data_IF_942021029920
#
_entry.id   IF_942021029920
#
_cell.length_a   1.000
_cell.length_b   1.000
_cell.length_c   1.000
_cell.angle_alpha   90.00
_cell.angle_beta   90.00
_cell.angle_gamma   90.00
#
_symmetry.space_group_name_H-M   'P 1'
#
loop_
_entity.id
_entity.type
_entity.pdbx_description
1 polymer ?
#
# COMPACT_ATOMS: atom_id res chain seq x y z
N UNK A 1 -12.37 -23.20 -4.32
CA UNK A 1 -11.50 -22.60 -5.18
C UNK A 1 -10.24 -22.23 -4.71
N UNK A 2 -9.53 -22.72 -6.54
CA UNK A 2 -7.72 -22.37 -6.09
C UNK A 2 -7.31 -20.74 -6.70
N UNK A 3 -6.14 -20.37 -5.98
CA UNK A 3 -5.93 -19.10 -6.28
C UNK A 3 -4.53 -19.04 -6.27
N UNK A 4 -3.75 -18.44 -7.32
CA UNK A 4 -2.63 -18.48 -7.15
C UNK A 4 -1.51 -16.95 -6.75
N UNK A 5 -1.55 -16.19 -5.85
CA UNK A 5 -0.63 -14.49 -5.70
C UNK A 5 0.14 -15.10 -6.18
N UNK A 6 0.90 -14.08 -7.10
CA UNK A 6 1.90 -13.45 -7.40
C UNK A 6 2.33 -12.17 -7.31
N UNK A 7 3.51 -11.43 -6.77
CA UNK A 7 4.47 -12.87 -6.23
C UNK A 7 4.19 -12.83 -4.60
N UNK A 8 4.94 -14.06 -4.20
CA UNK A 8 5.20 -14.11 -2.66
C UNK A 8 5.86 -12.81 -2.06
N UNK A 9 5.17 -11.95 -2.02
CA UNK A 9 5.70 -10.66 -0.57
C UNK A 9 5.22 -10.85 0.76
N UNK A 10 4.92 -12.12 1.47
CA UNK A 10 4.39 -12.62 2.82
C UNK A 10 5.27 -12.02 3.80
N UNK A 11 6.40 -12.02 3.87
CA UNK A 11 7.42 -11.80 4.51
C UNK A 11 7.85 -9.99 4.51
N UNK A 12 7.48 -9.31 3.61
CA UNK A 12 7.71 -7.82 3.71
C UNK A 12 6.56 -7.22 3.59
N UNK A 13 5.28 -7.69 3.53
CA UNK A 13 3.66 -6.88 3.44
C UNK A 13 3.17 -8.07 4.27
N UNK A 14 1.98 -7.53 5.50
CA UNK A 14 1.05 -8.02 6.17
C UNK A 14 0.23 -8.88 4.94
N UNK A 15 -0.47 -7.57 3.97
CA UNK A 15 -1.64 -7.74 3.55
C UNK A 15 -1.74 -8.29 2.43
N UNK A 16 -0.93 -9.69 2.10
CA UNK A 16 -0.95 -11.51 1.25
C UNK A 16 -1.08 -12.26 2.73
N UNK A 17 -0.60 -12.05 3.19
CA UNK A 17 -1.12 -13.48 4.38
C UNK A 17 -2.38 -12.83 5.16
N UNK A 18 -2.90 -11.44 5.10
CA UNK A 18 -4.17 -11.44 6.02
C UNK A 18 -5.28 -11.70 4.66
N UNK A 19 -5.27 -11.20 4.14
CA UNK A 19 -5.72 -11.37 2.57
C UNK A 19 -6.18 -13.01 2.22
N UNK A 20 -4.98 -13.78 2.46
CA UNK A 20 -5.18 -14.96 2.01
C UNK A 20 -5.97 -16.03 3.74
N UNK A 21 -5.74 -15.67 4.52
CA UNK A 21 -6.26 -16.02 5.87
C UNK A 21 -7.82 -15.81 5.36
N UNK A 22 -7.96 -14.80 5.12
CA UNK A 22 -9.54 -14.18 5.27
C UNK A 22 -10.21 -14.53 3.84
N UNK A 23 -9.43 -15.08 2.88
CA UNK A 23 -10.07 -15.91 1.91
C UNK A 23 -10.39 -17.26 1.69
N UNK A 24 -9.71 -17.60 2.89
CA UNK A 24 -9.84 -19.23 3.51
C UNK A 24 -11.06 -19.46 4.26
N UNK A 25 -11.18 -18.79 4.51
CA UNK A 25 -12.85 -18.61 5.37
C UNK A 25 -14.22 -18.44 4.72
N UNK A 26 -13.80 -18.32 2.79
CA UNK A 26 -14.67 -18.03 2.20
C UNK A 26 -14.39 -19.37 1.00
N UNK A 27 -13.84 -20.15 1.56
CA UNK A 27 -13.57 -21.89 0.52
C UNK A 27 -11.97 -21.25 -0.44
N UNK A 28 -11.59 -20.27 -0.46
CA UNK A 28 -10.66 -19.82 -1.69
C UNK A 28 -9.32 -20.48 -0.87
N UNK A 29 -8.42 -21.45 -1.65
CA UNK A 29 -7.26 -21.84 -1.34
C UNK A 29 -6.32 -21.25 -1.56
N UNK A 30 -5.41 -20.00 -1.36
CA UNK A 30 -4.66 -19.28 -1.56
C UNK A 30 -3.16 -20.26 -2.00
N UNK A 31 -2.20 -19.88 -2.78
CA UNK A 31 -0.76 -20.84 -3.38
C UNK A 31 -0.07 -19.49 -3.40
N UNK A 32 0.98 -19.71 -3.10
CA UNK A 32 2.12 -18.21 -3.58
C UNK A 32 3.17 -18.69 -4.56
N UNK A 33 3.61 -17.60 -5.70
CA UNK A 33 4.79 -17.90 -6.82
C UNK A 33 6.03 -17.51 -6.11
N UNK A 34 6.69 -18.35 -5.14
CA UNK A 34 7.63 -18.10 -4.30
C UNK A 34 9.10 -17.78 -5.49
N UNK A 35 9.02 -18.31 -6.39
CA UNK A 35 10.48 -18.17 -7.72
C UNK A 35 9.80 -17.43 -8.88
N UNK A 36 9.82 -16.03 -8.26
CA UNK A 36 9.05 -15.10 -9.22
C UNK A 36 10.40 -14.23 -9.86
N UNK A 37 11.36 -14.40 -9.89
CA UNK A 37 12.68 -14.26 -10.71
C UNK A 37 13.46 -14.73 -12.09
N UNK A 38 12.93 -16.34 -12.00
CA UNK A 38 12.98 -16.90 -12.55
C UNK A 38 12.56 -16.64 -13.96
N UNK A 39 12.87 -17.49 -15.26
CA UNK A 39 12.12 -17.58 -16.51
C UNK A 39 11.05 -17.85 -16.38
N UNK A 40 10.25 -16.93 -17.26
CA UNK A 40 8.40 -17.68 -17.53
C UNK A 40 8.09 -17.91 -16.06
N UNK A 41 8.35 -17.43 -14.84
CA UNK A 41 7.53 -18.24 -13.78
C UNK A 41 6.10 -18.01 -13.91
N UNK A 42 5.50 -17.63 -13.89
CA UNK A 42 4.05 -17.46 -13.95
C UNK A 42 3.30 -18.61 -14.77
N UNK A 43 4.01 -18.86 -16.42
CA UNK A 43 3.41 -19.65 -16.69
C UNK A 43 3.53 -20.92 -16.59
N UNK A 44 5.15 -21.19 -16.03
CA UNK A 44 6.06 -22.32 -15.34
C UNK A 44 4.91 -23.18 -14.47
N UNK A 45 4.56 -22.24 -13.36
CA UNK A 45 3.69 -22.41 -11.91
C UNK A 45 2.28 -22.90 -12.81
N UNK A 46 1.97 -22.50 -13.26
CA UNK A 46 0.25 -22.51 -13.99
C UNK A 46 0.15 -23.53 -14.42
N UNK A 47 1.34 -24.21 -15.22
CA UNK A 47 1.19 -25.52 -15.91
C UNK A 47 0.79 -26.56 -15.08
N UNK A 48 1.64 -26.95 -13.72
CA UNK A 48 2.18 -28.20 -12.77
C UNK A 48 1.02 -28.01 -11.50
N UNK A 49 0.43 -26.30 -11.23
CA UNK A 49 -0.54 -26.32 -9.98
C UNK A 49 -2.22 -26.15 -11.25
N UNK A 50 -3.06 -26.93 -10.30
CA UNK A 50 -4.36 -26.48 -10.72
C UNK A 50 -5.08 -25.30 -10.05
N UNK A 51 -4.77 -24.37 -10.58
CA UNK A 51 -5.43 -22.91 -10.24
C UNK A 51 -6.52 -22.08 -11.45
N UNK A 52 -7.78 -22.08 -10.73
CA UNK A 52 -8.97 -21.60 -11.42
C UNK A 52 -8.35 -20.07 -12.05
N UNK A 53 -7.88 -19.07 -10.88
CA UNK A 53 -7.48 -17.92 -11.46
C UNK A 53 -6.50 -17.00 -10.95
N UNK A 54 -4.94 -16.85 -10.90
CA UNK A 54 -3.94 -15.93 -10.55
C UNK A 54 -4.72 -14.22 -10.07
N UNK A 55 -3.69 -13.74 -9.25
CA UNK A 55 -4.24 -12.77 -8.30
C UNK A 55 -2.78 -12.36 -8.66
N UNK A 56 -2.63 -10.81 -9.29
CA UNK A 56 -1.05 -10.34 -9.49
C UNK A 56 -1.43 -9.25 -8.88
N UNK A 57 -0.54 -9.09 -7.20
CA UNK A 57 -0.06 -7.88 -6.73
C UNK A 57 1.06 -7.07 -7.63
N UNK A 58 1.96 -6.82 -6.78
CA UNK A 58 3.38 -5.39 -7.24
C UNK A 58 4.01 -6.33 -8.96
N UNK A 59 3.51 -5.82 -10.05
CA UNK A 59 4.38 -6.57 -11.51
C UNK A 59 5.78 -5.90 -11.22
N UNK A 60 5.94 -5.15 -10.52
CA UNK A 60 7.40 -4.46 -10.10
C UNK A 60 8.21 -5.32 -10.12
N UNK A 61 7.71 -6.67 -9.10
CA UNK A 61 8.77 -7.45 -8.28
C UNK A 61 9.62 -8.49 -9.34
N UNK A 62 8.75 -8.32 -10.56
CA UNK A 62 9.38 -9.49 -11.53
C UNK A 62 10.69 -8.52 -12.66
N UNK A 63 10.67 -7.24 -12.51
CA UNK A 63 11.94 -7.02 -12.92
C UNK A 63 12.63 -5.84 -11.73
N UNK A 64 13.46 -6.04 -11.16
CA UNK A 64 13.68 -4.99 -9.79
C UNK A 64 14.53 -3.91 -10.60
N UNK A 65 14.60 -2.98 -9.56
CA UNK A 65 14.67 -1.54 -9.93
C UNK A 65 16.49 -0.96 -10.42
N UNK A 66 17.62 -2.41 -11.12
CA UNK A 66 18.35 -2.50 -11.09
C UNK A 66 18.55 -1.68 -12.73
N UNK A 67 19.18 -0.24 -12.53
CA UNK A 67 19.43 0.18 -13.73
C UNK A 67 20.43 -0.14 -14.63
N UNK A 68 20.81 -1.72 -15.21
CA UNK A 68 21.49 -2.27 -15.41
C UNK A 68 20.96 -2.25 -17.02
N UNK A 69 22.22 -2.99 -17.67
CA UNK A 69 21.85 -3.36 -19.40
C UNK A 69 21.04 -4.52 -19.69
N UNK A 70 20.60 -5.16 -18.20
CA UNK A 70 19.69 -5.88 -18.45
C UNK A 70 18.30 -5.67 -18.07
N UNK A 71 17.86 -4.49 -17.51
CA UNK A 71 16.57 -3.97 -17.29
C UNK A 71 15.43 -4.18 -18.14
N UNK A 72 15.72 -3.66 -19.35
CA UNK A 72 14.91 -3.95 -21.06
C UNK A 72 14.97 -5.47 -21.18
N UNK A 73 15.62 -6.93 -21.06
CA UNK A 73 15.22 -7.66 -20.96
C UNK A 73 14.05 -8.19 -19.64
N UNK A 74 14.52 -7.78 -18.68
CA UNK A 74 13.50 -8.71 -17.92
C UNK A 74 11.79 -8.00 -17.71
N UNK A 75 12.00 -6.77 -18.28
CA UNK A 75 11.26 -5.81 -18.13
C UNK A 75 9.86 -6.55 -19.74
N UNK A 76 10.80 -7.26 -20.41
CA UNK A 76 10.42 -7.83 -21.81
C UNK A 76 9.87 -9.40 -21.19
N UNK A 77 10.39 -10.19 -20.54
CA UNK A 77 10.45 -10.92 -20.06
C UNK A 77 9.21 -11.04 -19.28
N UNK A 78 8.97 -9.93 -18.81
CA UNK A 78 7.14 -9.81 -17.40
C UNK A 78 6.29 -9.85 -18.45
N UNK A 79 6.61 -8.87 -19.59
CA UNK A 79 5.08 -9.22 -20.45
C UNK A 79 5.21 -10.30 -21.33
N UNK A 80 6.22 -10.79 -21.55
CA UNK A 80 5.91 -12.11 -22.27
C UNK A 80 5.57 -13.44 -21.54
N UNK A 81 5.51 -13.65 -20.61
CA UNK A 81 5.49 -14.27 -19.16
C UNK A 81 3.90 -14.03 -18.88
N UNK A 82 3.40 -12.83 -18.70
CA UNK A 82 2.19 -12.89 -18.38
C UNK A 82 1.39 -12.87 -19.31
N UNK A 83 1.87 -12.57 -20.74
CA UNK A 83 1.08 -12.57 -22.07
C UNK A 83 1.05 -14.42 -22.15
N UNK A 84 1.24 -15.16 -22.34
CA UNK A 84 1.56 -16.67 -21.93
C UNK A 84 0.94 -17.09 -21.18
N UNK A 85 0.80 -16.29 -19.89
CA UNK A 85 -0.13 -16.97 -18.80
C UNK A 85 -1.68 -16.90 -19.11
N UNK A 86 -1.89 -15.88 -19.21
CA UNK A 86 -3.27 -15.44 -19.25
C UNK A 86 -4.41 -16.13 -20.95
N UNK A 87 -3.20 -16.71 -21.76
CA UNK A 87 -3.70 -17.48 -22.27
C UNK A 87 -4.75 -18.63 -21.89
N UNK A 88 -4.87 -19.27 -20.98
CA UNK A 88 -5.32 -20.35 -20.50
C UNK A 88 -5.80 -20.15 -18.99
N UNK A 89 -5.10 -19.08 -18.31
CA UNK A 89 -5.59 -18.99 -16.82
C UNK A 89 -6.62 -17.23 -16.69
N UNK A 90 -7.49 -17.23 -16.23
CA UNK A 90 -8.08 -15.78 -15.98
C UNK A 90 -6.85 -15.19 -14.76
N UNK A 91 -7.26 -13.67 -15.13
CA UNK A 91 -6.43 -13.27 -13.82
C UNK A 91 -6.90 -11.39 -13.43
N UNK A 92 -6.77 -11.43 -11.84
CA UNK A 92 -7.49 -10.71 -11.44
C UNK A 92 -5.71 -9.77 -10.83
N UNK A 93 -5.96 -8.38 -10.90
CA UNK A 93 -5.11 -7.53 -10.40
C UNK A 93 -5.56 -6.37 -9.00
N UNK A 94 -4.52 -6.18 -7.90
CA UNK A 94 -4.98 -5.52 -7.01
C UNK A 94 -3.93 -4.54 -7.62
N UNK A 95 -4.58 -3.04 -7.75
CA UNK A 95 -3.73 -1.75 -7.86
C UNK A 95 -2.91 -1.28 -6.79
N UNK A 96 -2.09 -1.46 -6.50
CA UNK A 96 -1.40 -0.97 -5.05
C UNK A 96 -0.62 0.61 -5.68
N UNK A 97 -0.06 0.28 -6.94
CA UNK A 97 1.08 1.19 -7.30
C UNK A 97 0.46 1.52 -8.78
N UNK A 98 0.12 2.85 -9.12
CA UNK A 98 0.27 3.56 -10.42
C UNK A 98 1.08 2.57 -11.44
N UNK A 99 2.45 3.46 -10.53
CA UNK A 99 4.20 2.28 -11.79
C UNK A 99 5.18 2.65 -10.24
N UNK A 100 6.02 2.12 -10.94
CA UNK A 100 7.28 2.30 -9.80
C UNK A 100 7.71 4.04 -9.32
N UNK A 101 7.69 3.45 -7.94
CA UNK A 101 7.37 5.18 -7.12
C UNK A 101 8.52 5.80 -7.62
N UNK A 102 9.78 5.55 -8.07
CA UNK A 102 10.91 6.44 -8.03
C UNK A 102 11.08 6.50 -9.83
N UNK A 103 10.23 6.54 -10.42
CA UNK A 103 10.36 5.70 -12.08
C UNK A 103 8.82 6.26 -12.70
N UNK A 104 8.27 7.59 -12.09
CA UNK A 104 6.98 8.14 -12.72
C UNK A 104 7.05 8.52 -13.54
N UNK A 105 7.73 9.60 -14.22
CA UNK A 105 8.70 10.56 -14.85
C UNK A 105 9.27 9.68 -16.18
N UNK A 106 9.17 8.15 -16.34
CA UNK A 106 10.01 7.99 -17.15
C UNK A 106 9.31 7.27 -17.78
N UNK A 107 9.23 7.62 -19.10
CA UNK A 107 7.84 6.44 -20.25
C UNK A 107 7.79 5.09 -20.18
N UNK A 108 8.47 4.53 -19.93
CA UNK A 108 8.94 2.80 -20.25
C UNK A 108 8.43 2.27 -18.87
N UNK A 109 8.54 3.08 -17.72
CA UNK A 109 7.60 2.36 -16.17
C UNK A 109 6.14 2.31 -16.53
N UNK A 110 6.12 3.35 -17.02
CA UNK A 110 3.73 2.89 -17.62
C UNK A 110 3.75 1.70 -18.12
N UNK A 111 4.55 1.15 -19.29
CA UNK A 111 4.61 0.31 -20.36
C UNK A 111 4.16 -1.24 -19.40
N UNK A 112 4.81 -1.61 -18.70
CA UNK A 112 4.48 -2.99 -17.91
C UNK A 112 3.02 -2.95 -17.30
N UNK A 113 3.00 -1.83 -16.45
CA UNK A 113 1.81 -1.89 -15.72
C UNK A 113 0.77 -1.66 -16.78
N UNK A 114 0.48 -0.98 -17.86
CA UNK A 114 -0.45 -0.51 -18.39
C UNK A 114 -0.85 -1.89 -19.22
N UNK A 115 0.35 -2.95 -19.71
CA UNK A 115 0.36 -4.24 -19.57
C UNK A 115 -0.69 -5.27 -19.11
N UNK A 116 -0.30 -5.23 -17.55
CA UNK A 116 -0.93 -5.78 -16.74
C UNK A 116 -1.92 -5.18 -16.50
N UNK A 117 -2.58 -3.78 -16.46
CA UNK A 117 -3.94 -3.51 -15.99
C UNK A 117 -4.71 -3.24 -17.22
N UNK A 118 -4.30 -3.30 -18.60
CA UNK A 118 -5.61 -3.56 -19.58
C UNK A 118 -5.69 -4.95 -20.27
N UNK A 119 -4.84 -6.31 -19.73
CA UNK A 119 -4.87 -7.43 -19.98
C UNK A 119 -5.83 -8.18 -18.83
N UNK A 120 -5.76 -7.80 -17.52
CA UNK A 120 -6.50 -8.02 -16.23
C UNK A 120 -7.81 -8.29 -16.46
N UNK A 121 -8.77 -9.51 -16.10
CA UNK A 121 -10.09 -9.96 -16.22
C UNK A 121 -10.67 -8.98 -15.12
N UNK A 122 -10.50 -8.64 -14.50
CA UNK A 122 -10.75 -7.73 -13.61
C UNK A 122 -9.40 -6.71 -12.54
N UNK A 123 -9.70 -5.49 -11.97
CA UNK A 123 -8.86 -4.82 -11.14
C UNK A 123 -9.77 -4.57 -9.80
N UNK A 124 -8.93 -4.86 -8.94
CA UNK A 124 -9.19 -4.26 -7.60
C UNK A 124 -8.80 -3.10 -7.33
N UNK A 125 -9.18 -1.98 -7.39
CA UNK A 125 -8.70 -0.38 -6.52
C UNK A 125 -8.69 -0.22 -5.29
N UNK A 126 -7.91 0.36 -4.41
CA UNK A 126 -8.39 1.01 -2.55
C UNK A 126 -9.54 1.62 -2.59
N UNK A 127 -9.95 2.44 -3.71
CA UNK A 127 -10.87 3.90 -3.93
C UNK A 127 -11.41 4.29 -4.96
N UNK A 128 -12.33 5.05 -4.94
CA UNK A 128 -12.98 5.67 -6.08
C UNK A 128 -12.15 6.43 -7.02
N UNK A 129 -11.48 7.55 -6.02
CA UNK A 129 -10.24 8.10 -7.00
C UNK A 129 -9.11 7.42 -7.54
N UNK A 130 -8.93 6.15 -7.14
CA UNK A 130 -7.78 5.12 -7.49
C UNK A 130 -8.21 4.59 -8.73
N UNK A 131 -9.83 4.26 -8.53
CA UNK A 131 -10.43 3.48 -9.69
C UNK A 131 -10.42 4.54 -10.67
N UNK A 132 -10.92 5.78 -10.80
CA UNK A 132 -11.15 6.93 -11.50
C UNK A 132 -9.35 7.14 -12.00
N UNK A 133 -8.44 7.25 -11.52
CA UNK A 133 -7.10 7.32 -11.76
C UNK A 133 -6.72 6.25 -13.00
N UNK A 134 -6.86 5.16 -12.61
CA UNK A 134 -6.62 3.99 -13.61
C UNK A 134 -7.53 4.15 -14.45
N UNK A 135 -8.39 4.68 -14.74
CA UNK A 135 -8.79 4.74 -15.94
C UNK A 135 -8.46 5.99 -16.96
N UNK A 136 -7.95 7.02 -16.45
CA UNK A 136 -7.33 8.33 -16.88
C UNK A 136 -6.32 7.99 -17.21
N UNK A 137 -5.76 6.84 -16.73
CA UNK A 137 -4.00 6.90 -17.02
C UNK A 137 -3.70 5.50 -18.41
N UNK A 138 -4.68 4.56 -17.68
CA UNK A 138 -4.36 3.14 -18.62
C UNK A 138 -5.17 2.91 -19.55
N UNK A 139 -6.59 4.08 -19.87
CA UNK A 139 -7.74 3.66 -20.56
C UNK A 139 -8.39 2.11 -20.22
N UNK A 140 -8.24 1.96 -18.75
CA UNK A 140 -8.62 0.46 -18.22
C UNK A 140 -10.28 0.53 -18.59
N UNK A 141 -11.13 -0.31 -18.62
CA UNK A 141 -12.47 -0.45 -18.89
C UNK A 141 -13.01 -0.17 -17.29
N UNK A 142 -13.48 1.16 -17.20
CA UNK A 142 -14.15 1.12 -15.79
C UNK A 142 -15.71 0.22 -15.48
N UNK A 143 -15.59 -0.64 -16.07
CA UNK A 143 -16.32 -1.85 -15.62
C UNK A 143 -15.82 -3.12 -15.51
N UNK A 144 -14.58 -3.04 -15.30
CA UNK A 144 -13.23 -3.76 -15.00
C UNK A 144 -12.80 -4.01 -13.73
N UNK A 145 -13.28 -2.60 -13.08
CA UNK A 145 -12.49 -2.03 -11.90
C UNK A 145 -13.60 -2.02 -10.66
N UNK A 146 -12.75 -2.77 -9.58
CA UNK A 146 -14.09 -3.05 -8.39
C UNK A 146 -13.54 -1.98 -7.22
N UNK A 147 -13.91 -1.98 -6.14
CA UNK A 147 -13.63 -1.02 -5.59
C UNK A 147 -13.63 -1.83 -4.19
N UNK A 148 -12.23 -2.19 -3.58
CA UNK A 148 -12.02 -2.92 -2.78
C UNK A 148 -11.09 -2.30 -1.69
N UNK A 149 -11.18 -2.43 -0.26
CA UNK A 149 -10.49 -1.16 0.39
C UNK A 149 -9.24 -1.91 0.87
N UNK A 150 -7.79 -0.98 1.51
CA UNK A 150 -6.95 -1.90 2.06
C UNK A 150 -7.01 -3.16 2.88
N UNK A 151 -7.92 -2.96 3.47
CA UNK A 151 -7.93 -3.97 4.84
C UNK A 151 -6.89 -3.06 5.46
N UNK A 152 -7.65 -3.63 6.85
CA UNK A 152 -7.04 -2.96 8.53
C UNK A 152 -6.19 -3.81 8.62
N UNK A 153 -4.41 -2.90 8.49
CA UNK A 153 -2.85 -3.60 8.97
C UNK A 153 -3.03 -3.46 10.64
N UNK A 154 -4.23 -2.69 11.19
CA UNK A 154 -4.10 -2.71 12.98
C UNK A 154 -4.32 -3.97 13.11
N UNK A 155 -5.16 -5.21 11.97
CA UNK A 155 -5.90 -6.18 13.16
C UNK A 155 -4.44 -7.26 13.76
N UNK A 156 -3.43 -7.22 13.47
CA UNK A 156 -1.76 -8.14 13.61
C UNK A 156 -1.77 -7.12 14.51
N UNK A 157 -1.57 -6.34 15.28
CA UNK A 157 -0.88 -5.30 15.90
C UNK A 157 -1.52 -5.43 17.31
N UNK A 158 -0.49 -5.84 18.75
CA UNK A 158 -0.71 -5.63 19.88
C UNK A 158 -2.19 -4.21 20.10
N UNK A 159 -3.08 -4.46 21.33
CA UNK A 159 -3.75 -3.90 21.35
C UNK A 159 -2.91 -2.19 22.32
N UNK A 160 -3.35 -0.92 21.90
CA UNK A 160 -2.89 -0.01 22.56
C UNK A 160 -2.85 0.42 23.77
N UNK A 161 -1.64 0.59 23.92
CA UNK A 161 -1.31 1.18 25.67
C UNK A 161 -1.41 2.77 25.86
N UNK A 162 -1.51 2.81 27.33
CA UNK A 162 -1.53 4.70 27.51
C UNK A 162 -0.13 4.99 26.86
N UNK A 163 -0.37 6.69 26.65
CA UNK A 163 0.53 7.02 25.99
C UNK A 163 1.84 7.45 26.52
N UNK A 164 1.44 7.64 27.51
CA UNK A 164 2.92 7.82 28.89
C UNK A 164 3.57 6.78 28.55
N UNK A 165 2.95 5.50 28.95
CA UNK A 165 3.76 4.51 28.92
C UNK A 165 4.70 4.08 27.66
N UNK A 166 3.90 4.66 26.62
CA UNK A 166 4.42 4.48 25.38
C UNK A 166 5.93 5.54 24.92
N UNK A 167 5.46 6.74 25.30
CA UNK A 167 6.70 7.80 25.44
C UNK A 167 7.53 7.24 26.45
N UNK A 168 7.36 6.80 27.79
CA UNK A 168 8.27 6.54 28.67
C UNK A 168 9.26 4.95 27.56
N UNK A 169 8.83 3.97 27.09
CA UNK A 169 9.39 2.97 26.31
C UNK A 169 10.34 3.04 25.44
N UNK A 170 9.28 4.15 24.69
CA UNK A 170 10.68 4.41 23.77
C UNK A 170 11.61 5.94 24.23
N UNK A 171 11.78 6.96 25.10
CA UNK A 171 12.45 7.46 25.35
C UNK A 171 12.12 9.09 24.70
N UNK A 172 11.16 9.15 24.77
CA UNK A 172 10.35 10.24 23.83
C UNK A 172 9.95 11.28 24.96
N UNK A 173 9.65 12.70 24.55
CA UNK A 173 9.56 13.69 25.10
C UNK A 173 7.65 13.81 25.53
N UNK A 174 7.17 14.44 26.38
CA UNK A 174 5.74 14.47 27.12
C UNK A 174 5.26 15.54 26.18
N UNK A 175 5.82 16.28 25.51
CA UNK A 175 5.19 17.63 24.08
C UNK A 175 4.17 16.92 23.66
N UNK A 176 3.72 17.80 22.50
CA UNK A 176 3.31 16.91 21.23
C UNK A 176 3.86 16.54 20.36
N UNK A 177 3.33 15.30 20.11
CA UNK A 177 4.02 14.42 18.98
C UNK A 177 3.70 14.34 17.87
N UNK A 178 4.31 14.79 16.66
CA UNK A 178 4.28 14.12 15.04
C UNK A 178 4.91 13.69 14.68
N UNK A 179 4.09 12.28 14.46
CA UNK A 179 4.76 11.15 13.74
C UNK A 179 4.66 10.98 12.55
N UNK A 180 6.19 10.30 11.88
CA UNK A 180 6.22 10.50 10.36
C UNK A 180 6.80 8.44 10.45
N UNK A 181 6.11 7.80 9.66
CA UNK A 181 6.41 6.31 10.07
C UNK A 181 6.30 5.61 8.70
N UNK A 182 7.11 4.61 8.66
CA UNK A 182 7.35 3.46 7.63
C UNK A 182 8.56 3.80 7.26
N UNK A 183 8.84 2.81 6.09
CA UNK A 183 10.20 3.11 4.65
C UNK A 183 10.59 4.50 4.63
N UNK A 184 11.86 5.15 5.04
CA UNK A 184 12.26 6.79 4.89
C UNK A 184 12.88 6.58 3.54
N UNK A 185 11.90 6.89 2.89
CA UNK A 185 12.20 7.02 1.31
C UNK A 185 11.91 8.66 0.32
N UNK A 186 12.65 9.04 -1.14
CA UNK A 186 12.59 10.39 -1.06
C UNK A 186 11.17 11.21 -1.94
N UNK A 187 10.61 10.05 -1.64
CA UNK A 187 9.19 10.39 -2.59
C UNK A 187 8.16 10.28 -0.70
N UNK A 188 8.03 10.27 -0.06
CA UNK A 188 7.85 11.01 1.31
C UNK A 188 7.99 12.20 1.73
N UNK A 189 9.15 12.83 1.08
CA UNK A 189 9.04 14.19 1.68
C UNK A 189 9.63 14.61 3.00
N UNK A 190 10.12 13.71 3.47
CA UNK A 190 10.75 14.26 4.92
C UNK A 190 12.08 15.45 4.52
N UNK A 191 12.42 15.71 3.48
CA UNK A 191 13.21 16.62 3.52
C UNK A 191 12.57 17.85 3.52
N UNK A 192 12.11 18.10 2.83
CA UNK A 192 10.46 19.07 2.95
C UNK A 192 10.07 19.65 4.21
N UNK A 193 9.65 18.66 5.22
CA UNK A 193 9.38 18.49 6.15
C UNK A 193 10.40 19.15 7.58
N UNK A 194 11.70 18.67 7.15
CA UNK A 194 12.68 19.16 8.17
C UNK A 194 13.19 20.16 8.17
N UNK A 195 13.29 20.90 6.50
CA UNK A 195 13.48 22.66 6.11
C UNK A 195 12.36 23.37 6.80
N UNK A 196 10.96 22.84 6.75
CA UNK A 196 10.07 23.40 7.68
C UNK A 196 9.89 23.22 9.29
N UNK A 197 10.58 22.35 9.80
CA UNK A 197 11.20 22.15 11.10
C UNK A 197 11.78 23.09 11.43
N UNK A 198 13.08 22.83 10.78
CA UNK A 198 14.21 24.19 10.71
C UNK A 198 13.88 25.62 10.80
N UNK A 199 13.00 26.09 10.04
CA UNK A 199 12.48 26.91 9.80
C UNK A 199 11.86 27.79 10.79
N UNK A 200 10.48 26.96 10.89
CA UNK A 200 9.02 27.96 11.35
C UNK A 200 9.01 27.07 13.06
N UNK A 201 10.36 26.02 14.05
CA UNK A 201 10.30 25.95 14.46
C UNK A 201 9.01 25.40 15.53
N UNK A 202 7.73 24.17 15.30
CA UNK A 202 7.05 24.07 15.67
C UNK A 202 7.35 23.83 16.87
N UNK A 203 6.04 23.95 18.36
CA UNK A 203 6.04 23.63 19.68
C UNK A 203 5.92 22.20 19.48
N UNK A 204 5.66 21.45 18.28
CA UNK A 204 5.69 19.95 18.22
C UNK A 204 6.85 19.43 18.03
N UNK A 205 7.51 17.70 18.49
CA UNK A 205 8.30 17.22 18.56
C UNK A 205 8.31 16.26 17.42
N UNK A 206 8.92 16.49 16.13
CA UNK A 206 9.13 15.62 15.35
C UNK A 206 9.40 13.94 15.16
N UNK A 207 8.75 13.35 15.42
CA UNK A 207 9.30 11.59 15.14
C UNK A 207 8.96 11.53 13.55
N UNK A 208 10.54 10.35 13.37
CA UNK A 208 10.66 9.93 11.98
C UNK A 208 11.03 8.39 12.31
N UNK A 209 10.40 7.29 11.90
CA UNK A 209 10.65 6.28 11.97
C UNK A 209 10.32 5.15 11.23
N UNK A 210 11.54 4.52 10.69
CA UNK A 210 11.42 3.66 9.83
C UNK A 210 12.92 3.25 9.22
N UNK A 211 13.14 1.72 8.13
CA UNK A 211 13.76 2.24 7.55
C UNK A 211 14.27 2.84 6.13
N UNK A 212 15.43 3.12 6.40
CA UNK A 212 15.55 4.16 4.76
C UNK A 212 15.99 3.29 3.94
N UNK A 213 15.90 4.00 2.77
CA UNK A 213 16.10 2.93 1.36
C UNK A 213 17.31 2.92 0.66
N UNK A 214 18.00 3.50 1.11
CA UNK A 214 19.96 3.22 1.31
C UNK A 214 20.36 3.95 2.41
N UNK A 215 21.45 3.43 2.59
CA UNK A 215 22.39 4.06 3.86
C UNK A 215 22.83 5.90 3.47
N UNK A 216 23.08 6.22 2.08
CA UNK A 216 23.30 6.82 1.68
C UNK A 216 22.10 8.44 1.98
N UNK A 217 20.67 7.87 1.83
CA UNK A 217 19.52 8.76 1.90
C UNK A 217 18.86 9.01 2.98
N UNK A 218 19.43 8.00 4.44
CA UNK A 218 19.27 7.74 5.86
C UNK A 218 20.45 9.09 6.45
N UNK A 219 21.80 8.93 5.73
CA UNK A 219 22.70 9.71 5.89
C UNK A 219 21.93 11.24 6.09
N UNK A 220 21.71 11.52 4.19
CA UNK A 220 21.09 12.93 4.34
C UNK A 220 19.86 13.28 5.19
N UNK A 221 18.93 12.34 5.44
CA UNK A 221 18.07 12.69 6.55
C UNK A 221 18.69 13.18 7.69
N UNK A 222 19.73 12.72 8.14
CA UNK A 222 20.47 12.79 9.36
C UNK A 222 20.87 14.27 9.19
N UNK A 223 21.61 14.40 8.66
CA UNK A 223 22.20 15.97 8.18
C UNK A 223 21.12 16.96 8.14
N UNK A 224 19.89 16.54 7.85
CA UNK A 224 18.84 17.83 7.42
C UNK A 224 18.28 17.70 8.95
N UNK A 225 18.16 17.18 9.96
CA UNK A 225 18.27 16.67 11.11
C UNK A 225 18.60 17.16 12.23
N UNK A 226 20.18 17.42 12.24
CA UNK A 226 21.28 17.61 12.66
C UNK A 226 21.37 18.94 13.69
N UNK A 227 20.59 20.01 13.44
CA UNK A 227 20.52 21.27 14.07
C UNK A 227 18.96 21.80 14.44
N UNK A 228 18.59 20.86 14.28
CA UNK A 228 16.66 20.68 15.13
C UNK A 228 16.60 19.98 16.02
N UNK A 229 16.35 21.10 16.88
CA UNK A 229 16.29 19.97 18.64
C UNK A 229 15.22 19.12 18.57
N UNK A 230 14.25 19.65 18.13
CA UNK A 230 12.86 18.68 18.43
C UNK A 230 12.61 17.80 17.12
N UNK A 231 13.64 17.34 16.86
CA UNK A 231 13.48 16.05 15.71
C UNK A 231 14.28 14.81 16.62
N UNK A 232 13.11 14.09 16.49
CA UNK A 232 13.76 12.39 16.84
C UNK A 232 13.77 11.61 15.40
N UNK A 233 14.90 10.68 15.43
CA UNK A 233 15.23 9.47 14.15
C UNK A 233 15.60 8.60 14.37
N UNK A 234 14.51 7.31 14.29
CA UNK A 234 14.85 5.85 14.44
C UNK A 234 14.74 4.89 12.91
N UNK A 235 15.54 5.06 12.67
CA UNK A 235 16.41 4.35 11.36
C UNK A 235 16.64 2.98 11.58
N UNK A 236 15.20 1.97 11.59
CA UNK A 236 15.30 0.64 11.95
C UNK A 236 13.88 0.27 11.02
N UNK A 237 13.71 -1.46 10.78
CA UNK A 237 12.68 -1.68 10.79
C UNK A 237 12.05 -2.32 11.71
N UNK A 238 11.21 -2.08 12.08
CA UNK A 238 10.05 -2.21 12.44
C UNK A 238 9.17 -2.89 13.19
N UNK A 239 9.39 -4.11 14.02
CA UNK A 239 8.11 -4.84 14.08
C UNK A 239 6.83 -4.41 14.52
N UNK A 240 5.56 -4.94 13.85
CA UNK A 240 4.18 -4.29 14.39
C UNK A 240 3.85 -4.14 15.78
N UNK A 241 4.53 -5.06 16.67
CA UNK A 241 4.78 -4.89 18.22
C UNK A 241 5.13 -2.46 18.64
N UNK A 242 6.40 -2.63 18.15
CA UNK A 242 7.32 -1.54 17.98
C UNK A 242 6.39 -0.56 17.11
N UNK A 243 6.07 -0.57 15.89
CA UNK A 243 5.52 0.56 15.27
C UNK A 243 3.93 0.92 15.89
N UNK A 244 3.15 -0.12 16.94
CA UNK A 244 2.53 -0.01 17.61
C UNK A 244 2.69 1.25 19.01
N UNK A 245 3.80 0.52 19.79
CA UNK A 245 4.63 1.83 20.96
C UNK A 245 4.10 3.39 19.91
N UNK A 246 4.88 3.73 18.70
CA UNK A 246 5.11 4.98 18.08
C UNK A 246 3.94 5.56 17.95
N UNK A 247 2.36 4.80 17.42
CA UNK A 247 1.26 4.88 17.11
C UNK A 247 0.34 5.74 18.77
N UNK A 248 0.89 4.59 19.68
CA UNK A 248 0.55 5.26 21.49
C UNK A 248 1.10 6.29 21.51
N UNK A 249 2.16 6.66 21.34
CA UNK A 249 3.38 7.89 21.81
C UNK A 249 2.36 9.48 20.91
N UNK A 250 2.10 8.87 19.49
CA UNK A 250 1.74 10.32 18.64
C UNK A 250 1.01 11.02 19.47
N UNK A 251 0.33 12.47 18.73
CA UNK A 251 -0.59 13.59 18.64
C UNK A 251 -1.09 12.86 17.25
N UNK A 252 -0.75 13.22 16.54
CA UNK A 252 -0.84 13.20 14.70
C UNK A 252 0.14 13.00 14.42
N UNK A 253 -0.03 12.33 13.14
CA UNK A 253 0.54 11.51 12.04
C UNK A 253 1.01 12.74 10.56
N UNK A 254 1.74 12.88 10.05
CA UNK A 254 1.76 13.61 9.18
C UNK A 254 2.69 12.42 7.56
N UNK A 255 1.99 12.87 6.60
CA UNK A 255 2.01 12.47 5.24
C UNK A 255 2.72 12.87 4.39
N UNK A 256 3.70 13.37 3.94
CA UNK A 256 3.79 14.37 3.05
C UNK A 256 4.78 13.87 1.66
N UNK A 257 3.53 12.95 1.67
CA UNK A 257 4.14 12.32 0.30
C UNK A 257 4.06 13.20 -0.99
N UNK A 258 4.91 13.12 -1.97
CA UNK A 258 5.24 13.78 -3.23
C UNK A 258 4.54 13.36 -4.26
N UNK A 259 4.34 12.11 -4.29
CA UNK A 259 3.29 11.24 -4.97
C UNK A 259 3.28 9.87 -4.53
N UNK A 260 1.62 9.74 -4.29
CA UNK A 260 1.42 7.93 -3.71
C UNK A 260 0.20 7.30 -4.73
N UNK A 261 -0.16 6.27 -4.88
CA UNK A 261 -1.57 6.07 -5.15
C UNK A 261 -2.36 5.16 -4.00
N UNK A 262 -1.71 4.47 -3.27
CA UNK A 262 -2.37 3.89 -2.15
C UNK A 262 -1.54 3.95 -1.00
N UNK A 263 -1.61 4.09 0.42
CA UNK A 263 -0.79 4.12 1.59
C UNK A 263 -1.33 3.19 2.67
N UNK A 264 -1.24 2.35 2.94
CA UNK A 264 -1.36 1.48 4.07
C UNK A 264 -0.95 1.99 5.47
N UNK A 265 0.19 2.83 5.58
CA UNK A 265 0.42 3.77 6.64
C UNK A 265 -0.63 4.59 6.96
N UNK A 266 -1.30 5.18 6.07
CA UNK A 266 -2.30 5.99 6.47
C UNK A 266 -3.65 5.25 6.90
N UNK A 267 -3.94 4.46 5.91
CA UNK A 267 -4.93 3.43 6.39
C UNK A 267 -4.74 3.14 8.27
N UNK A 268 -3.54 2.93 7.94
CA UNK A 268 -3.21 1.99 9.57
C UNK A 268 -3.07 3.39 10.52
N UNK A 269 -2.95 4.41 10.56
CA UNK A 269 -3.12 5.65 11.18
C UNK A 269 -4.18 6.04 11.82
N UNK A 270 -5.65 5.82 10.27
CA UNK A 270 -7.14 6.27 10.31
C UNK A 270 -7.61 5.19 11.79
N UNK A 271 -6.82 4.00 11.10
CA UNK A 271 -7.34 2.71 11.88
C UNK A 271 -6.87 2.93 13.52
N UNK A 272 -6.01 3.38 14.15
CA UNK A 272 -5.65 4.11 14.76
C UNK A 272 -5.91 4.82 15.96
N UNK A 273 -7.24 6.15 15.18
CA UNK A 273 -7.61 7.09 15.54
C UNK A 273 -7.05 8.47 15.61
N UNK A 274 -5.94 8.31 15.02
CA UNK A 274 -4.92 9.26 14.85
C UNK A 274 -5.68 10.50 14.26
N UNK A 275 -5.32 11.77 14.53
CA UNK A 275 -5.60 13.02 13.58
C UNK A 275 -4.21 12.68 12.40
N UNK A 276 -4.63 13.13 11.15
CA UNK A 276 -3.78 12.86 10.28
C UNK A 276 -3.61 14.45 9.30
N UNK A 277 -2.50 14.80 9.25
CA UNK A 277 -1.82 15.60 8.03
C UNK A 277 -1.27 15.09 7.14
N UNK A 278 -1.88 15.69 5.91
CA UNK A 278 -1.65 15.02 4.17
C UNK A 278 -1.89 16.17 3.39
N UNK A 279 -1.06 15.43 2.51
CA UNK A 279 -1.09 17.15 1.27
C UNK A 279 -2.81 16.59 0.32
N UNK A 280 -3.18 17.71 -0.17
CA UNK A 280 -4.60 17.74 -1.26
C UNK A 280 -4.26 16.52 -2.38
N UNK A 281 -2.93 16.92 -2.84
CA UNK A 281 -2.43 16.34 -4.18
C UNK A 281 -2.60 14.40 -3.93
N UNK A 282 -2.77 14.04 -2.50
CA UNK A 282 -2.61 12.60 -2.57
C UNK A 282 -4.14 11.85 -2.17
N UNK A 283 -4.85 12.90 -3.37
CA UNK A 283 -6.36 12.18 -3.79
C UNK A 283 -6.84 10.79 -3.44
N UNK A 284 -6.17 9.97 -4.05
CA UNK A 284 -6.19 8.83 -3.96
C UNK A 284 -6.12 8.39 -2.82
N UNK A 285 -5.70 8.36 -1.83
CA UNK A 285 -5.92 7.93 -0.63
C UNK A 285 -6.86 8.21 0.18
N UNK A 286 -7.65 6.64 -0.17
CA UNK A 286 -9.17 6.74 0.66
C UNK A 286 -9.22 6.88 2.16
N UNK A 287 -9.77 7.62 3.39
CA UNK A 287 -9.48 7.64 4.89
C UNK A 287 -10.76 7.98 4.91
N UNK A 288 -12.14 7.48 3.95
CA UNK A 288 -13.74 7.98 4.39
C UNK A 288 -13.93 9.65 4.70
N UNK A 289 -13.29 10.49 4.07
CA UNK A 289 -13.51 12.01 4.33
C UNK A 289 -14.62 12.22 3.63
N UNK A 290 -15.95 12.94 4.45
CA UNK A 290 -15.18 14.30 5.41
C UNK A 290 -15.48 13.35 7.11
N UNK A 291 -13.91 13.77 7.50
CA UNK A 291 -13.43 13.38 9.42
C UNK A 291 -12.61 14.14 9.44
N UNK A 292 -13.31 14.61 10.99
CA UNK A 292 -12.64 15.86 11.50
C UNK A 292 -11.44 15.72 11.74
N UNK A 293 -10.99 14.30 11.55
CA UNK A 293 -9.60 14.00 12.05
C UNK A 293 -8.34 14.09 10.73
N UNK A 294 -8.79 14.38 9.67
CA UNK A 294 -7.94 14.87 8.40
C UNK A 294 -8.13 15.65 7.77
N UNK A 295 -6.73 15.96 8.06
CA UNK A 295 -6.30 17.31 7.90
C UNK A 295 -5.45 17.78 6.58
N UNK A 296 -6.16 18.22 5.33
CA UNK A 296 -5.32 18.31 4.25
C UNK A 296 -4.79 19.82 3.91
N UNK A 297 -3.37 19.95 3.56
CA UNK A 297 -2.67 20.69 3.43
C UNK A 297 -2.49 21.05 1.76
N UNK A 298 -1.78 22.73 1.70
CA UNK A 298 -1.54 22.28 -0.09
C UNK A 298 0.12 22.54 0.08
N UNK A 299 0.58 23.02 1.06
CA UNK A 299 2.36 23.19 0.97
C UNK A 299 2.41 23.71 2.70
N UNK A 300 4.01 23.72 2.55
CA UNK A 300 4.40 23.75 4.35
C UNK A 300 4.35 25.80 4.34
N UNK A 301 2.98 26.36 3.86
CA UNK A 301 3.17 27.81 4.06
C UNK A 301 2.30 28.59 4.98
N UNK A 302 2.22 29.58 5.30
CA UNK A 302 1.13 30.29 6.34
C UNK A 302 0.09 29.57 6.78
N UNK A 303 -0.34 28.64 6.21
CA UNK A 303 -1.62 28.33 6.60
C UNK A 303 -0.99 26.62 7.72
N UNK A 304 -0.18 26.17 7.05
CA UNK A 304 0.02 24.76 7.73
C UNK A 304 0.28 25.17 9.24
N UNK A 305 1.04 25.86 10.17
CA UNK A 305 0.90 26.12 11.65
C UNK A 305 -0.81 25.96 11.95
N UNK A 306 -1.67 26.65 11.42
CA UNK A 306 -2.83 26.27 11.95
C UNK A 306 -3.59 24.95 11.65
N UNK A 307 -2.88 24.22 10.60
CA UNK A 307 -3.83 22.78 10.23
C UNK A 307 -2.97 22.00 11.56
N UNK A 308 -1.33 22.29 11.67
CA UNK A 308 -0.40 21.48 12.41
C UNK A 308 -1.24 21.68 13.94
N UNK A 309 -2.09 22.69 14.13
CA UNK A 309 -2.46 23.34 16.13
C UNK A 309 -3.56 22.08 16.25
N UNK A 310 -4.33 22.33 14.97
CA UNK A 310 -6.18 21.62 14.90
C UNK A 310 -6.02 20.15 14.49
N UNK A 311 -4.85 19.86 14.51
CA UNK A 311 -4.33 18.40 14.15
C UNK A 311 -4.07 17.60 15.48
N UNK A 312 -3.11 18.74 16.31
CA UNK A 312 -2.51 18.60 17.69
C UNK A 312 -4.25 18.72 18.37
N UNK A 313 -4.61 19.36 18.77
CA UNK A 313 -5.48 19.94 19.66
C UNK A 313 -7.16 18.82 19.77
N UNK A 314 -6.80 17.45 18.52
CA UNK A 314 -7.33 16.36 18.76
C UNK A 314 -7.11 15.65 19.18
N UNK A 315 -7.52 14.90 20.28
CA UNK A 315 -7.16 13.29 20.99
C UNK A 315 -7.20 12.23 20.13
N UNK A 316 -6.19 11.23 19.79
CA UNK A 316 -6.08 10.45 19.22
C UNK A 316 -7.12 9.34 19.95
N UNK A 317 -8.29 8.85 19.46
CA UNK A 317 -8.82 7.88 19.81
C UNK A 317 -8.99 6.82 19.15
N UNK A 318 -8.92 5.69 19.64
CA UNK A 318 -8.68 3.99 18.52
C UNK A 318 -10.34 3.44 19.02
N UNK A 319 -10.95 3.96 20.28
CA UNK A 319 -12.59 3.58 20.32
C UNK A 319 -13.14 4.15 18.99
N UNK A 320 -12.68 5.28 18.45
CA UNK A 320 -13.49 6.25 17.24
C UNK A 320 -13.24 5.91 16.34
N UNK A 321 -12.38 5.02 15.83
CA UNK A 321 -11.85 4.64 14.60
C UNK A 321 -12.70 3.06 14.05
N UNK A 322 -13.32 2.75 15.53
CA UNK A 322 -13.94 1.15 15.04
C UNK A 322 -14.42 1.01 13.63
N UNK A 323 -15.14 2.19 13.55
CA UNK A 323 -16.65 2.28 12.40
C UNK A 323 -15.54 1.96 10.77
N UNK A 324 -14.79 2.55 11.24
CA UNK A 324 -13.35 2.74 10.12
C UNK A 324 -13.00 1.39 9.89
N UNK A 325 -12.67 0.76 11.17
CA UNK A 325 -11.83 -0.67 10.84
C UNK A 325 -13.11 -1.78 10.53
N UNK A 326 -13.81 -1.64 10.94
CA UNK A 326 -15.12 -2.39 9.94
C UNK A 326 -15.53 -1.97 8.68
N UNK A 327 -15.20 -1.09 8.35
CA UNK A 327 -15.61 -0.95 6.82
C UNK A 327 -14.27 -1.29 5.99
N UNK A 328 -13.52 -1.71 6.34
CA UNK A 328 -11.94 -2.49 6.22
C UNK A 328 -11.43 -3.27 6.74
N UNK A 329 -12.47 -4.13 7.11
CA UNK A 329 -11.99 -5.22 7.88
C UNK A 329 -11.98 -6.35 6.89
N UNK A 330 -10.83 -7.52 7.42
CA UNK A 330 -10.42 -8.64 6.55
C UNK A 330 -11.76 -9.12 5.83
N UNK A 331 -12.69 -9.57 6.45
CA UNK A 331 -13.79 -10.51 6.19
C UNK A 331 -14.63 -9.38 5.39
N UNK A 332 -14.74 -8.58 5.22
CA UNK A 332 -15.31 -7.61 4.35
C UNK A 332 -14.67 -7.42 2.73
N UNK A 333 -13.28 -7.19 2.72
CA UNK A 333 -12.45 -7.65 1.77
C UNK A 333 -12.55 -8.49 1.12
N UNK A 334 -12.42 -9.57 1.76
CA UNK A 334 -12.58 -11.42 1.45
C UNK A 334 -13.53 -11.09 0.53
N UNK A 335 -14.85 -11.06 1.29
CA UNK A 335 -16.01 -11.08 0.45
C UNK A 335 -16.11 -10.34 -0.54
N UNK A 336 -15.50 -9.05 -0.80
CA UNK A 336 -15.61 -8.55 -1.79
C UNK A 336 -14.76 -8.60 -2.97
N UNK A 337 -13.47 -9.56 -2.44
CA UNK A 337 -12.57 -10.14 -3.23
C UNK A 337 -12.91 -11.33 -3.34
N UNK A 338 -13.92 -12.28 -3.32
CA UNK A 338 -14.15 -13.05 -4.04
C UNK A 338 -15.44 -13.22 -4.55
N UNK A 339 -16.07 -11.90 -4.50
CA UNK A 339 -17.24 -11.57 -5.73
C UNK A 339 -16.49 -10.88 -7.25
N UNK A 340 -15.64 -10.27 -6.68
CA UNK A 340 -14.87 -9.88 -8.14
C UNK A 340 -14.18 -11.40 -8.32
N UNK A 341 -13.47 -12.15 -7.72
CA UNK A 341 -13.09 -13.66 -8.14
C UNK A 341 -14.46 -14.50 -9.10
N UNK A 342 -14.88 -14.08 -9.00
CA UNK A 342 -16.53 -14.99 -9.33
C UNK A 342 -16.77 -14.27 -10.69
N UNK A 343 -16.87 -13.20 -10.36
CA UNK A 343 -16.96 -11.59 -11.94
C UNK A 343 -15.83 -12.28 -12.93
N UNK A 344 -14.55 -12.37 -12.52
CA UNK A 344 -13.39 -12.62 -13.59
C UNK A 344 -13.57 -13.87 -13.81
N UNK A 345 -13.84 -15.35 -13.19
CA UNK A 345 -14.13 -16.25 -14.09
C UNK A 345 -15.62 -16.25 -15.29
N UNK A 346 -16.47 -15.40 -14.99
CA UNK A 346 -17.76 -15.47 -15.58
C UNK A 346 -16.94 -14.95 -17.09
N UNK A 347 -16.85 -13.79 -16.94
CA UNK A 347 -16.28 -12.88 -18.02
C UNK A 347 -15.24 -13.84 -18.78
N UNK A 348 -14.06 -14.59 -18.14
CA UNK A 348 -13.09 -15.49 -19.07
C UNK A 348 -13.83 -16.38 -19.16
N UNK A 349 -14.79 -17.12 -18.81
CA UNK A 349 -15.50 -18.62 -19.46
C UNK A 349 -16.45 -17.56 -20.78
N UNK A 350 -17.52 -16.41 -20.51
CA UNK A 350 -17.74 -16.11 -21.83
C UNK A 350 -16.93 -16.06 -22.87
N UNK A 351 -15.64 -15.64 -23.13
CA UNK A 351 -14.79 -15.27 -24.45
C UNK A 351 -13.86 -16.70 -24.63
N UNK A 352 -13.91 -17.59 -23.44
CA UNK A 352 -13.51 -18.76 -23.67
C UNK A 352 -14.83 -19.91 -23.56
N UNK A 353 -15.34 -19.99 -24.54
CA UNK A 353 -16.33 -21.28 -24.46
C UNK A 353 -15.83 -22.98 -24.19
N UNK A 354 -14.89 -22.89 -25.80
CA UNK A 354 -14.62 -24.44 -25.81
C UNK A 354 -13.43 -24.66 -24.13
N UNK A 355 -12.57 -23.85 -23.50
CA UNK A 355 -11.66 -24.09 -22.59
C UNK A 355 -13.13 -24.20 -20.82
N UNK A 356 -14.25 -23.69 -21.19
CA UNK A 356 -14.75 -24.10 -19.97
C UNK A 356 -15.88 -25.45 -20.20
N UNK A 357 -16.01 -26.00 -21.28
CA UNK A 357 -16.18 -27.31 -21.36
C UNK A 357 -14.92 -29.15 -20.62
N UNK A 358 -14.00 -28.24 -20.89
CA UNK A 358 -12.88 -29.27 -20.66
C UNK A 358 -12.34 -29.29 -19.07
N UNK A 359 -13.28 -28.17 -18.27
CA UNK A 359 -12.79 -28.48 -16.92
C UNK A 359 -13.76 -28.97 -16.04
N UNK A 360 -15.17 -29.55 -16.78
CA UNK A 360 -16.08 -30.34 -15.67
C UNK A 360 -15.66 -31.43 -15.64
N UNK A 361 -15.59 -32.18 -14.22
CA UNK A 361 -14.79 -33.33 -14.23
C UNK A 361 -15.98 -34.01 -14.73
N UNK A 362 -15.44 -34.99 -15.54
CA UNK A 362 -16.47 -36.17 -15.95
C UNK A 362 -16.79 -37.19 -14.73
N UNK A 363 -18.06 -37.08 -14.72
CA UNK A 363 -19.06 -37.54 -13.55
C UNK A 363 -19.03 -38.99 -13.34
#
# INVERSE_FOLDING_TARGET
MNVLFAPDWRQGVPYQRLLAEALETHGVHVSFLSHYKRVLPLTRLLKINPTDLFHLHWPEAYYPRLRDRWDKFRRARFRVDLTLATRHTPYVLTAHNLCEHNLQDLPFAKVNYATAYRRANLVFAHSAAAKAKLVATYEVDESRIRVVPHGDLSAVMPPPIEREEARAKLGLPDGPICLMFGAVEPYKGQEEVLAYWKEARPAAHLVIVGKPDSAEYGQTIRQFAADIPNVTLHFQWLTDAELALYLCAADCTLFNYRTIFTSGAASLARSWGLPILMPTRLDTVDLAEPDPRVFRFEAFDATFPQKLAAALAIPPDYKAAEGWREQISWSRVAALTVAGYREALEAYREKHPAEALSKVPST
#
